data_IF_623023332664
#
_entry.id   IF_623023332664
#
_cell.length_a   1.000
_cell.length_b   1.000
_cell.length_c   1.000
_cell.angle_alpha   90.00
_cell.angle_beta   90.00
_cell.angle_gamma   90.00
#
_symmetry.space_group_name_H-M   'P 1'
#
loop_
_entity.id
_entity.type
_entity.pdbx_description
1 polymer ?
#
# COMPACT_ATOMS: atom_id res chain seq x y z
N UNK A 1 -10.75 -36.83 0.60
CA UNK A 1 -11.92 -36.09 1.44
C UNK A 1 -11.92 -34.33 1.25
N UNK A 2 -12.41 -33.79 0.83
CA UNK A 2 -11.92 -32.72 0.97
C UNK A 2 -13.31 -31.83 2.04
N UNK A 3 -12.58 -31.68 3.10
CA UNK A 3 -13.66 -31.34 4.40
C UNK A 3 -13.27 -29.75 4.00
N UNK A 4 -14.98 -29.20 3.62
CA UNK A 4 -14.91 -28.04 3.62
C UNK A 4 -15.32 -27.59 5.24
N UNK A 5 -14.77 -26.26 5.39
CA UNK A 5 -14.78 -26.06 6.60
C UNK A 5 -15.05 -24.33 6.60
N UNK A 6 -16.70 -24.49 7.01
CA UNK A 6 -17.40 -23.36 7.22
C UNK A 6 -16.79 -22.72 9.15
N UNK A 7 -16.37 -21.82 8.91
CA UNK A 7 -16.49 -20.80 10.23
C UNK A 7 -17.38 -20.62 11.18
N UNK A 8 -18.01 -21.57 11.65
CA UNK A 8 -18.52 -21.03 13.21
C UNK A 8 -17.62 -20.88 14.28
N UNK A 9 -17.79 -19.78 14.86
CA UNK A 9 -17.18 -18.94 15.79
C UNK A 9 -17.17 -19.74 17.13
N UNK A 10 -15.95 -21.00 16.94
CA UNK A 10 -15.52 -21.80 18.26
C UNK A 10 -13.95 -20.56 18.40
N UNK A 11 -14.26 -19.88 19.29
CA UNK A 11 -13.41 -19.65 20.73
C UNK A 11 -12.35 -20.74 21.14
N UNK A 12 -11.17 -20.03 21.30
CA UNK A 12 -10.53 -20.75 21.76
C UNK A 12 -9.21 -21.60 21.03
N UNK A 13 -8.01 -21.17 20.67
CA UNK A 13 -6.67 -21.81 20.28
C UNK A 13 -6.17 -21.50 18.87
N UNK A 14 -6.92 -20.77 17.42
CA UNK A 14 -6.64 -20.91 16.34
C UNK A 14 -5.94 -19.85 15.79
N UNK A 15 -5.99 -18.58 16.84
CA UNK A 15 -5.94 -16.75 16.25
C UNK A 15 -4.70 -16.21 15.83
N UNK A 16 -3.63 -17.18 15.95
CA UNK A 16 -2.26 -16.27 15.42
C UNK A 16 -1.62 -16.98 14.69
N UNK A 17 -1.39 -16.48 13.36
CA UNK A 17 -0.29 -17.05 12.34
C UNK A 17 -0.45 -17.61 11.38
N UNK A 18 -2.01 -17.26 11.04
CA UNK A 18 -2.90 -18.38 9.85
C UNK A 18 -2.48 -17.80 8.63
N UNK A 19 -2.39 -18.07 7.17
CA UNK A 19 -2.67 -17.82 6.07
C UNK A 19 -3.26 -18.81 4.86
N UNK A 20 -4.45 -18.35 4.59
CA UNK A 20 -5.23 -18.94 3.17
C UNK A 20 -4.93 -18.69 1.87
N UNK A 21 -4.49 -19.53 0.96
CA UNK A 21 -4.01 -19.14 0.08
C UNK A 21 -5.37 -18.95 -1.42
N UNK A 22 -6.16 -19.76 -0.85
CA UNK A 22 -7.59 -19.04 -1.63
C UNK A 22 -9.09 -19.71 -0.48
N UNK A 23 -9.79 -18.63 -0.68
CA UNK A 23 -10.82 -18.96 -0.01
C UNK A 23 -12.11 -17.51 -0.65
N UNK A 24 -13.34 -17.86 -0.30
CA UNK A 24 -14.50 -17.10 -0.69
C UNK A 24 -14.92 -16.39 0.72
N UNK A 25 -15.53 -15.03 0.66
CA UNK A 25 -16.08 -14.72 1.91
C UNK A 25 -17.41 -13.90 0.79
N UNK A 26 -18.49 -13.91 1.54
CA UNK A 26 -19.59 -13.57 1.49
C UNK A 26 -20.45 -12.57 2.76
N UNK A 27 -20.40 -11.10 2.08
CA UNK A 27 -21.07 -9.87 2.72
C UNK A 27 -22.28 -10.78 3.32
N UNK A 28 -22.37 -10.79 5.20
CA UNK A 28 -23.53 -10.35 5.56
C UNK A 28 -24.78 -9.79 5.76
N UNK A 29 -24.53 -8.72 5.03
CA UNK A 29 -25.23 -7.58 4.81
C UNK A 29 -26.23 -7.76 3.13
N UNK A 30 -25.29 -7.86 2.35
CA UNK A 30 -25.84 -7.99 1.26
C UNK A 30 -26.06 -9.58 0.63
N UNK A 31 -25.40 -10.45 1.13
CA UNK A 31 -25.19 -12.13 0.38
C UNK A 31 -24.76 -12.02 -0.72
N UNK A 32 -23.92 -11.28 -1.03
CA UNK A 32 -22.78 -10.86 -2.29
C UNK A 32 -21.97 -12.07 -1.92
N UNK A 33 -20.96 -12.55 -2.48
CA UNK A 33 -20.13 -13.50 -2.61
C UNK A 33 -18.91 -13.39 -3.63
N UNK A 34 -17.43 -13.59 -2.88
CA UNK A 34 -16.25 -12.76 -3.61
C UNK A 34 -15.19 -14.00 -3.25
N UNK A 35 -14.76 -14.54 -4.66
CA UNK A 35 -13.05 -15.15 -4.63
C UNK A 35 -12.14 -14.26 -4.03
N UNK A 36 -11.73 -14.25 -3.02
CA UNK A 36 -10.00 -13.92 -2.48
C UNK A 36 -9.00 -15.13 -2.53
N UNK A 37 -7.94 -14.09 -2.27
CA UNK A 37 -6.38 -14.81 -2.73
C UNK A 37 -5.39 -14.41 -1.37
N UNK A 38 -4.55 -15.04 -0.75
CA UNK A 38 -3.54 -14.41 0.16
C UNK A 38 -3.69 -13.89 1.24
N UNK A 39 -4.85 -14.62 1.58
CA UNK A 39 -5.90 -13.82 3.14
C UNK A 39 -5.02 -13.78 4.25
N UNK A 40 -4.68 -12.97 5.46
CA UNK A 40 -4.26 -12.96 6.13
C UNK A 40 -5.30 -12.27 7.35
N UNK A 41 -5.25 -13.19 8.81
CA UNK A 41 -5.63 -12.56 9.98
C UNK A 41 -4.85 -10.76 10.71
N UNK A 42 -5.38 -9.69 10.68
CA UNK A 42 -4.72 -8.64 11.13
C UNK A 42 -5.84 -8.28 12.51
N UNK A 43 -4.78 -7.28 13.34
CA UNK A 43 -5.80 -7.17 14.22
C UNK A 43 -6.29 -7.86 15.31
N UNK A 44 -5.53 -8.81 15.76
CA UNK A 44 -5.63 -10.18 16.49
C UNK A 44 -6.82 -10.83 16.01
N UNK A 45 -7.08 -10.97 14.91
CA UNK A 45 -8.01 -12.07 14.38
C UNK A 45 -9.35 -11.36 14.52
N UNK A 46 -9.36 -9.94 14.44
CA UNK A 46 -10.89 -9.08 14.11
C UNK A 46 -10.77 -8.68 12.88
N UNK A 47 -9.75 -8.59 11.69
CA UNK A 47 -10.10 -8.41 10.36
C UNK A 47 -8.98 -9.11 9.78
N UNK A 48 -9.40 -9.22 8.20
CA UNK A 48 -8.35 -10.27 7.28
C UNK A 48 -8.19 -8.72 6.33
N UNK A 49 -6.85 -8.86 6.09
CA UNK A 49 -6.38 -8.76 4.91
C UNK A 49 -6.14 -9.58 3.96
N UNK A 50 -6.74 -9.20 2.43
CA UNK A 50 -6.73 -10.05 1.23
C UNK A 50 -6.43 -9.67 0.23
N UNK A 51 -6.11 -10.43 -1.50
CA UNK A 51 -6.25 -9.72 -2.66
C UNK A 51 -7.78 -10.44 -3.25
N UNK A 52 -8.26 -9.58 -3.77
CA UNK A 52 -9.24 -9.30 -4.55
C UNK A 52 -9.49 -9.14 -6.46
N UNK A 53 -10.14 -10.00 -7.07
CA UNK A 53 -10.37 -9.66 -8.47
C UNK A 53 -10.97 -8.11 -8.37
N UNK A 54 -11.56 -7.65 -7.52
CA UNK A 54 -11.83 -6.01 -7.73
C UNK A 54 -10.64 -5.03 -7.52
N UNK A 55 -9.45 -5.73 -6.92
CA UNK A 55 -8.88 -4.72 -6.50
C UNK A 55 -7.22 -5.50 -6.54
N UNK A 56 -6.98 -5.59 -7.83
CA UNK A 56 -6.25 -6.86 -8.25
C UNK A 56 -4.53 -6.11 -7.65
N UNK A 57 -4.29 -4.63 -7.32
CA UNK A 57 -3.30 -3.78 -7.21
C UNK A 57 -2.96 -3.32 -6.08
N UNK A 58 -3.93 -3.53 -5.19
CA UNK A 58 -4.07 -2.99 -3.71
C UNK A 58 -4.84 -4.42 -2.62
N UNK A 59 -4.27 -4.38 -1.57
CA UNK A 59 -4.68 -4.95 -0.66
C UNK A 59 -6.02 -4.89 -0.21
N UNK A 60 -7.43 -5.75 0.09
CA UNK A 60 -8.63 -5.13 0.90
C UNK A 60 -8.60 -5.99 1.86
N UNK A 61 -9.56 -4.94 2.46
CA UNK A 61 -9.75 -5.31 4.07
C UNK A 61 -10.83 -5.69 4.57
N UNK A 62 -11.39 -6.04 5.49
CA UNK A 62 -12.82 -6.51 5.96
C UNK A 62 -12.62 -6.45 7.28
N UNK A 63 -13.77 -6.31 8.18
CA UNK A 63 -13.81 -7.11 9.99
C UNK A 63 -14.53 -8.29 9.58
N UNK A 64 -13.92 -9.13 10.41
CA UNK A 64 -14.62 -11.00 10.29
C UNK A 64 -15.68 -10.73 10.32
N UNK A 65 -16.41 -10.21 11.61
CA UNK A 65 -17.94 -9.99 11.74
C UNK A 65 -18.91 -9.78 10.87
N UNK A 66 -18.21 -9.23 9.90
CA UNK A 66 -19.36 -9.00 9.11
C UNK A 66 -19.34 -9.48 7.82
N UNK A 67 -18.32 -10.48 7.61
CA UNK A 67 -18.26 -11.40 6.87
C UNK A 67 -18.39 -13.15 6.90
N UNK A 68 -19.05 -13.80 5.84
CA UNK A 68 -18.50 -15.51 6.54
C UNK A 68 -17.16 -15.33 5.55
N UNK A 69 -16.54 -16.26 6.18
CA UNK A 69 -15.39 -17.20 5.17
C UNK A 69 -15.24 -18.43 5.47
N UNK A 70 -14.82 -18.63 3.67
CA UNK A 70 -15.42 -20.20 3.35
C UNK A 70 -14.11 -20.85 2.74
N UNK A 71 -13.05 -21.42 3.03
CA UNK A 71 -12.04 -22.17 2.17
C UNK A 71 -11.81 -23.65 2.73
N UNK A 72 -11.11 -24.22 1.28
CA UNK A 72 -10.81 -25.87 1.40
C UNK A 72 -9.71 -25.90 2.84
N UNK A 73 -9.23 -26.73 3.00
CA UNK A 73 -8.37 -27.09 3.90
C UNK A 73 -7.09 -27.49 3.75
N UNK A 74 -6.52 -27.29 2.59
CA UNK A 74 -5.57 -27.59 1.51
C UNK A 74 -4.74 -26.08 1.07
N UNK A 75 -5.66 -24.93 1.61
CA UNK A 75 -5.40 -23.80 0.95
C UNK A 75 -4.71 -23.06 2.33
N UNK A 76 -5.05 -23.61 3.68
CA UNK A 76 -4.79 -22.89 5.14
C UNK A 76 -3.57 -23.85 5.64
N UNK A 77 -2.49 -22.51 5.86
CA UNK A 77 -1.03 -22.96 6.20
C UNK A 77 -0.67 -21.74 7.46
N UNK A 78 0.04 -22.62 8.33
CA UNK A 78 0.70 -22.07 9.83
C UNK A 78 2.05 -21.30 9.29
N UNK A 79 2.20 -21.00 7.84
CA UNK A 79 3.47 -20.54 7.70
C UNK A 79 2.89 -19.31 6.89
N UNK A 80 2.80 -18.01 7.17
CA UNK A 80 2.71 -16.94 6.41
C UNK A 80 3.63 -16.50 5.23
N UNK A 81 3.49 -16.69 3.94
CA UNK A 81 4.45 -16.31 3.46
C UNK A 81 4.65 -14.81 3.32
N UNK A 82 5.86 -14.26 2.91
CA UNK A 82 6.31 -12.92 2.24
C UNK A 82 5.71 -12.28 1.80
N UNK A 83 4.36 -12.02 1.86
CA UNK A 83 3.73 -11.20 1.11
C UNK A 83 3.42 -10.28 0.28
N UNK A 84 4.61 -10.29 -0.92
CA UNK A 84 5.19 -8.90 -1.75
C UNK A 84 4.00 -7.48 -2.11
N UNK A 85 4.32 -6.71 -1.42
CA UNK A 85 3.24 -5.76 -1.43
C UNK A 85 3.86 -4.99 -2.47
N UNK A 86 4.53 -5.16 -3.19
CA UNK A 86 5.10 -4.85 -4.80
C UNK A 86 4.29 -5.32 -5.66
N UNK A 87 3.37 -4.31 -6.42
CA UNK A 87 2.63 -4.59 -7.21
C UNK A 87 3.03 -4.71 -9.02
N UNK A 88 4.03 -4.46 -9.02
CA UNK A 88 4.78 -4.29 -10.76
C UNK A 88 5.34 -5.56 -11.36
N UNK A 89 4.65 -5.32 -12.41
CA UNK A 89 4.75 -6.61 -13.13
C UNK A 89 6.09 -7.15 -13.92
N UNK A 90 7.25 -6.21 -14.04
CA UNK A 90 8.51 -6.41 -14.07
C UNK A 90 9.26 -6.07 -12.37
N UNK A 91 10.48 -6.82 -12.08
CA UNK A 91 11.01 -6.49 -10.96
C UNK A 91 12.17 -5.79 -11.61
N UNK A 92 12.37 -4.40 -11.02
CA UNK A 92 13.27 -3.46 -11.03
C UNK A 92 14.51 -3.45 -11.08
N UNK A 93 15.59 -3.13 -11.96
CA UNK A 93 16.85 -3.57 -11.92
C UNK A 93 18.03 -3.08 -11.68
N UNK A 94 17.60 -2.24 -10.75
CA UNK A 94 18.47 -1.81 -9.86
C UNK A 94 19.32 -2.50 -8.50
N UNK A 95 20.70 -2.83 -8.92
CA UNK A 95 21.12 -3.41 -7.78
C UNK A 95 20.86 -3.26 -6.29
N UNK A 96 21.04 -3.75 -5.03
CA UNK A 96 21.01 -4.30 -4.06
C UNK A 96 22.28 -3.19 -2.97
N UNK A 97 21.79 -2.21 -2.20
CA UNK A 97 22.60 -0.86 -1.80
C UNK A 97 22.16 0.35 -1.97
N UNK A 98 23.13 1.13 -1.49
CA UNK A 98 22.67 2.71 -1.01
C UNK A 98 23.23 3.27 -2.06
N UNK A 99 22.07 4.06 -2.59
CA UNK A 99 22.39 5.77 -3.31
C UNK A 99 22.46 6.99 -2.65
N UNK A 100 23.42 7.19 -2.87
CA UNK A 100 24.18 8.78 -1.84
C UNK A 100 23.24 9.69 -2.40
N UNK A 101 22.92 9.69 -3.92
CA UNK A 101 22.59 10.87 -4.76
C UNK A 101 21.32 10.43 -5.92
N UNK A 102 20.57 11.33 -6.17
CA UNK A 102 19.62 10.80 -7.22
C UNK A 102 20.24 10.60 -8.46
N UNK A 103 21.49 10.96 -8.48
CA UNK A 103 22.55 10.78 -10.07
C UNK A 103 22.68 9.46 -10.02
N UNK A 104 23.32 8.87 -8.60
CA UNK A 104 23.67 7.57 -8.13
C UNK A 104 22.65 6.76 -8.32
N UNK A 105 21.72 6.67 -8.01
CA UNK A 105 20.53 6.15 -8.59
C UNK A 105 19.82 5.84 -10.08
N UNK A 106 19.93 6.83 -10.81
CA UNK A 106 19.65 6.93 -12.12
C UNK A 106 20.83 6.37 -13.17
N UNK A 107 21.71 6.36 -12.54
CA UNK A 107 23.54 5.61 -13.27
C UNK A 107 23.25 4.37 -12.79
N UNK A 108 22.77 3.73 -11.55
CA UNK A 108 22.88 2.92 -10.78
C UNK A 108 24.29 2.22 -10.46
N UNK A 109 24.58 3.64 -10.14
CA UNK A 109 26.08 3.29 -8.90
C UNK A 109 25.44 3.11 -7.95
N UNK A 110 26.03 1.96 -7.52
CA UNK A 110 25.53 1.72 -6.28
C UNK A 110 26.61 1.28 -5.30
N UNK A 111 26.45 1.88 -3.58
CA UNK A 111 27.68 1.37 -2.45
C UNK A 111 27.29 0.06 -2.22
N UNK A 112 27.57 -1.15 -1.99
CA UNK A 112 27.18 -2.16 -0.83
C UNK A 112 27.83 -1.96 0.32
N UNK A 113 26.38 -1.56 0.90
CA UNK A 113 26.10 -1.40 2.47
C UNK A 113 25.13 -2.26 3.20
N UNK A 114 25.66 -3.07 4.04
CA UNK A 114 24.77 -3.56 4.87
C UNK A 114 23.77 -2.97 5.90
N UNK A 115 22.36 -2.88 5.73
CA UNK A 115 21.83 -2.27 6.96
C UNK A 115 20.59 -3.48 7.41
N UNK A 116 20.70 -2.88 8.74
CA UNK A 116 19.33 -3.51 9.42
C UNK A 116 18.03 -2.78 8.93
N UNK A 117 16.92 -3.21 8.79
CA UNK A 117 15.88 -3.00 8.21
C UNK A 117 14.27 -2.82 9.12
N UNK A 118 13.88 -1.89 9.52
CA UNK A 118 12.78 -2.18 10.65
C UNK A 118 11.62 -1.31 10.18
N UNK A 119 10.50 -2.05 10.47
CA UNK A 119 9.47 -0.84 9.91
C UNK A 119 9.26 0.68 11.12
N UNK A 120 9.30 1.24 10.58
CA UNK A 120 8.80 2.60 10.91
C UNK A 120 7.63 2.88 12.31
N UNK A 121 7.77 3.75 13.27
CA UNK A 121 6.71 3.72 14.18
C UNK A 121 5.48 4.25 13.85
N UNK A 122 5.30 4.77 12.68
CA UNK A 122 4.12 4.93 11.46
C UNK A 122 3.77 3.90 10.21
N UNK A 123 4.17 2.91 10.38
CA UNK A 123 4.08 2.53 9.28
C UNK A 123 2.60 1.70 8.98
N UNK A 124 2.12 1.84 10.52
CA UNK A 124 0.53 1.38 10.18
C UNK A 124 -0.61 2.34 9.63
N UNK A 125 0.16 2.92 9.40
CA UNK A 125 -0.67 4.23 8.14
C UNK A 125 -0.38 3.99 7.08
N UNK A 126 0.01 2.52 6.81
CA UNK A 126 0.57 2.33 5.02
C UNK A 126 -0.17 0.88 5.38
N UNK A 127 -0.25 0.30 3.74
CA UNK A 127 -0.84 -0.92 3.75
C UNK A 127 -0.24 -2.37 3.90
N UNK A 128 1.14 -2.32 4.32
CA UNK A 128 2.28 -2.87 4.91
C UNK A 128 2.98 -1.99 5.78
N UNK A 129 3.28 -2.89 6.77
CA UNK A 129 3.97 -2.33 7.87
C UNK A 129 5.78 -2.25 6.86
N UNK A 130 6.48 -3.21 5.89
CA UNK A 130 7.52 -2.63 4.87
C UNK A 130 7.38 -1.55 4.10
N UNK A 131 6.23 -0.94 4.14
CA UNK A 131 6.05 -0.14 3.16
C UNK A 131 6.56 1.26 3.59
N UNK A 132 7.03 1.74 4.86
CA UNK A 132 7.73 2.39 5.68
C UNK A 132 8.49 1.96 6.58
N UNK A 133 10.04 2.01 6.16
CA UNK A 133 10.95 1.93 6.98
C UNK A 133 11.92 2.35 7.19
N UNK A 134 13.06 2.11 8.28
CA UNK A 134 14.30 3.22 9.08
C UNK A 134 15.05 2.04 8.78
N UNK A 135 16.57 2.55 8.06
CA UNK A 135 17.63 1.64 7.57
C UNK A 135 18.23 2.02 9.18
N UNK A 136 19.30 0.83 9.35
CA UNK A 136 20.28 1.55 10.28
C UNK A 136 21.35 0.39 10.11
N UNK A 137 22.60 1.52 10.30
CA UNK A 137 23.92 0.49 10.20
C UNK A 137 24.14 -0.79 11.57
N UNK A 138 24.68 -1.92 10.61
CA UNK A 138 24.77 -2.92 11.14
C UNK A 138 25.76 -2.24 12.87
N UNK A 139 26.62 -1.54 12.49
CA UNK A 139 27.75 -1.91 13.61
C UNK A 139 27.10 -0.61 14.95
N UNK A 140 25.79 -0.27 15.30
CA UNK A 140 25.59 0.69 15.78
C UNK A 140 24.14 0.41 16.65
N UNK A 141 24.24 1.00 17.78
CA UNK A 141 22.53 1.03 18.69
C UNK A 141 21.65 1.96 18.31
N UNK A 142 20.18 1.60 18.23
CA UNK A 142 18.91 3.19 18.15
C UNK A 142 19.69 4.15 19.06
N UNK A 143 19.36 5.10 18.60
CA UNK A 143 18.94 5.95 17.52
C UNK A 143 19.95 6.06 16.61
N UNK A 144 21.09 6.45 16.99
CA UNK A 144 22.99 7.01 16.63
C UNK A 144 22.90 6.28 15.13
N UNK A 145 22.39 4.94 14.76
CA UNK A 145 23.08 4.63 13.45
C UNK A 145 21.84 4.46 12.48
N UNK A 146 20.76 5.30 12.53
CA UNK A 146 20.05 5.46 11.33
C UNK A 146 20.34 6.05 10.42
N UNK A 147 20.21 5.70 9.29
CA UNK A 147 20.55 6.08 8.13
C UNK A 147 20.02 7.21 7.59
N UNK A 148 19.95 8.42 7.09
CA UNK A 148 19.22 9.48 6.87
C UNK A 148 19.73 10.30 5.39
N UNK A 149 20.65 10.08 5.14
CA UNK A 149 21.41 10.77 4.12
C UNK A 149 21.55 10.33 3.00
N UNK A 150 21.12 8.89 2.44
CA UNK A 150 20.79 8.56 1.30
C UNK A 150 19.80 8.96 0.56
N UNK A 151 19.53 9.16 -0.66
CA UNK A 151 18.66 9.30 -1.42
C UNK A 151 18.16 8.32 -1.61
N UNK A 152 18.08 6.74 -1.97
CA UNK A 152 17.78 5.81 -2.17
C UNK A 152 18.51 4.84 -1.67
N UNK A 153 17.50 3.30 -1.00
CA UNK A 153 18.40 2.24 -1.14
C UNK A 153 17.22 1.09 -1.33
N UNK A 154 18.26 -0.14 -2.16
CA UNK A 154 17.73 -1.25 -2.71
C UNK A 154 18.09 -2.10 -1.62
N UNK A 155 17.15 -3.17 -1.32
CA UNK A 155 17.01 -4.32 -0.22
C UNK A 155 16.35 -5.45 -1.36
N UNK A 156 17.05 -6.43 -1.29
CA UNK A 156 16.00 -7.74 -1.29
C UNK A 156 15.43 -7.51 -3.09
N UNK A 157 16.02 -6.91 -3.45
CA UNK A 157 15.36 -6.19 -4.80
C UNK A 157 13.86 -5.13 -4.55
N UNK A 158 13.74 -4.78 -3.32
CA UNK A 158 12.35 -3.88 -3.04
C UNK A 158 13.28 -2.26 -2.98
N UNK A 159 13.06 -1.53 -3.84
CA UNK A 159 13.16 0.03 -4.20
C UNK A 159 12.68 0.83 -2.83
N UNK A 160 13.31 1.71 -2.19
CA UNK A 160 13.04 2.71 -0.94
C UNK A 160 13.48 3.96 -1.53
N UNK A 161 12.65 4.88 -1.30
CA UNK A 161 12.94 6.84 -1.27
C UNK A 161 13.06 7.06 -0.04
N UNK A 162 13.79 8.00 0.07
CA UNK A 162 13.86 8.65 1.31
C UNK A 162 12.63 9.78 1.38
N UNK A 163 11.89 9.86 2.44
CA UNK A 163 10.66 10.65 2.42
C UNK A 163 11.31 12.21 2.59
N UNK A 164 12.40 12.96 3.18
CA UNK A 164 12.73 14.34 3.02
C UNK A 164 12.77 14.90 1.52
N UNK A 165 13.34 13.91 0.43
CA UNK A 165 13.25 14.45 -0.53
C UNK A 165 11.85 14.77 -1.46
N UNK A 166 11.08 13.71 -1.11
CA UNK A 166 9.68 13.86 -1.31
C UNK A 166 8.68 15.12 -0.27
N UNK A 167 9.08 15.17 0.75
CA UNK A 167 8.95 16.32 1.50
C UNK A 167 9.01 17.62 1.23
N UNK A 168 10.08 17.62 0.10
CA UNK A 168 10.66 18.87 0.26
C UNK A 168 10.01 19.43 -1.36
N UNK A 169 9.79 18.72 -2.18
CA UNK A 169 8.82 18.93 -2.89
C UNK A 169 7.53 18.96 -2.91
N UNK A 170 6.73 18.10 -1.72
CA UNK A 170 5.43 18.77 -1.33
C UNK A 170 5.53 19.97 -0.91
N UNK A 171 6.24 20.39 0.07
CA UNK A 171 6.44 21.85 0.84
C UNK A 171 6.27 22.98 -0.21
N UNK A 172 7.27 22.47 -1.32
CA UNK A 172 7.35 23.60 -2.39
C UNK A 172 6.42 23.74 -3.23
N UNK A 173 5.36 22.64 -3.49
CA UNK A 173 4.17 22.47 -4.73
C UNK A 173 2.82 22.79 -3.38
N UNK A 174 3.16 23.53 -2.40
CA UNK A 174 2.32 23.64 -1.31
C UNK A 174 1.10 22.26 -0.97
N UNK A 175 1.71 20.75 -0.73
CA UNK A 175 0.85 19.72 -1.35
C UNK A 175 1.21 19.37 0.26
N UNK A 176 -0.23 19.06 0.73
CA UNK A 176 -0.30 18.77 2.24
C UNK A 176 -0.03 16.92 2.02
N UNK A 177 1.26 16.64 2.53
CA UNK A 177 1.44 15.02 3.68
C UNK A 177 1.35 14.88 4.79
N UNK A 178 1.24 14.01 5.38
CA UNK A 178 1.12 13.46 6.95
C UNK A 178 2.68 14.17 7.56
N UNK A 179 2.21 15.04 8.53
CA UNK A 179 3.35 15.86 9.09
C UNK A 179 3.89 14.93 10.52
N UNK A 180 3.30 13.54 10.52
CA UNK A 180 3.89 12.85 11.54
C UNK A 180 5.11 11.36 10.91
N UNK A 181 4.66 11.68 9.45
CA UNK A 181 5.84 10.53 8.57
C UNK A 181 7.47 11.02 9.26
N UNK A 182 8.18 10.61 9.69
CA UNK A 182 9.52 11.21 9.57
C UNK A 182 10.47 11.44 8.37
N UNK A 183 11.22 12.75 8.17
CA UNK A 183 11.97 12.82 6.78
C UNK A 183 13.09 11.80 6.64
N UNK A 184 13.29 11.13 8.10
CA UNK A 184 14.50 9.83 8.07
C UNK A 184 13.77 8.89 7.76
N UNK A 185 12.61 8.61 7.53
CA UNK A 185 12.25 7.61 6.65
C UNK A 185 12.24 7.32 5.54
N UNK A 186 12.27 5.68 4.97
CA UNK A 186 12.22 5.69 3.53
C UNK A 186 10.61 4.96 3.19
N UNK A 187 10.21 5.26 1.87
CA UNK A 187 8.74 4.72 1.56
C UNK A 187 9.26 3.64 0.29
N UNK A 188 8.53 2.46 0.27
CA UNK A 188 8.66 2.05 -0.74
C UNK A 188 8.52 2.14 -2.29
N UNK A 189 8.56 1.62 -2.62
CA UNK A 189 8.06 1.74 -4.38
C UNK A 189 6.77 0.43 -4.42
N UNK A 190 6.15 1.00 -5.12
CA UNK A 190 4.84 -0.14 -4.94
C UNK A 190 4.50 -0.45 -6.32
N UNK A 191 4.83 0.57 -7.58
CA UNK A 191 4.44 0.01 -9.08
C UNK A 191 5.74 0.61 -9.58
N UNK A 192 5.19 0.45 -11.27
CA UNK A 192 6.24 1.08 -11.85
C UNK A 192 6.96 -0.05 -12.76
N UNK A 193 7.89 0.85 -13.58
CA UNK A 193 9.39 0.25 -14.11
C UNK A 193 10.39 0.89 -13.88
N UNK A 194 11.70 0.28 -14.37
CA UNK A 194 12.88 1.20 -14.28
C UNK A 194 12.71 2.97 -15.06
N UNK A 195 11.62 2.91 -15.48
CA UNK A 195 11.48 4.41 -16.27
C UNK A 195 10.67 5.41 -15.19
N UNK A 196 9.90 4.71 -14.50
CA UNK A 196 8.86 5.42 -13.65
C UNK A 196 8.65 4.43 -12.66
N UNK A 197 9.04 4.82 -10.91
CA UNK A 197 8.77 4.37 -10.16
C UNK A 197 7.45 4.90 -9.08
N UNK A 198 6.47 4.42 -9.11
CA UNK A 198 5.29 4.61 -7.99
C UNK A 198 5.71 4.62 -6.85
N UNK A 199 5.19 5.44 -5.75
CA UNK A 199 5.22 4.82 -4.23
C UNK A 199 3.55 5.87 -3.96
N UNK A 200 3.54 6.15 -2.43
CA UNK A 200 2.19 5.86 -1.83
C UNK A 200 2.98 6.59 -0.85
N UNK A 201 2.13 8.18 -0.45
CA UNK A 201 1.76 8.99 1.05
C UNK A 201 0.94 8.95 1.70
N UNK A 202 0.81 9.16 2.95
CA UNK A 202 -0.57 9.39 3.58
C UNK A 202 -1.21 11.11 3.65
N UNK A 203 -1.98 11.48 3.26
CA UNK A 203 -2.60 12.68 3.59
C UNK A 203 -2.10 12.98 4.90
N UNK A 204 -2.65 14.79 5.52
CA UNK A 204 -2.60 15.21 6.19
C UNK A 204 -3.13 15.11 7.17
N UNK A 205 -4.62 14.90 7.02
CA UNK A 205 -6.08 14.39 7.19
C UNK A 205 -6.11 12.98 7.29
N UNK A 206 -6.58 12.54 9.02
CA UNK A 206 -5.94 11.51 9.34
C UNK A 206 -7.44 10.05 9.40
N UNK A 207 -8.24 11.03 8.28
CA UNK A 207 -9.78 10.00 8.28
C UNK A 207 -9.20 8.91 7.50
N UNK A 208 -8.19 8.36 7.53
CA UNK A 208 -7.98 6.64 6.65
C UNK A 208 -9.14 6.04 7.45
N UNK A 209 -9.38 5.13 6.25
CA UNK A 209 -10.75 4.05 7.01
C UNK A 209 -10.24 2.61 6.88
N UNK A 210 -9.05 2.24 6.88
CA UNK A 210 -8.28 1.61 7.13
C UNK A 210 -8.09 1.59 8.76
N UNK A 211 -7.49 2.62 9.51
CA UNK A 211 -7.61 3.13 10.68
C UNK A 211 -8.51 3.17 11.44
N UNK A 212 -10.08 4.10 11.04
CA UNK A 212 -10.79 3.74 11.44
C UNK A 212 -11.70 2.54 11.91
N UNK A 213 -11.65 1.77 11.00
CA UNK A 213 -12.43 0.16 10.74
C UNK A 213 -11.34 -0.95 12.07
N UNK A 214 -10.17 -0.71 12.52
CA UNK A 214 -9.33 -1.12 13.47
C UNK A 214 -8.96 0.12 14.82
N UNK A 215 -9.57 1.07 14.50
CA UNK A 215 -9.13 1.54 16.07
C UNK A 215 -8.41 1.98 16.28
N UNK A 216 -6.91 1.97 14.94
CA UNK A 216 -5.60 2.13 15.23
C UNK A 216 -5.29 3.84 15.26
N UNK A 217 -4.89 4.39 16.69
CA UNK A 217 -5.42 5.50 16.77
C UNK A 217 -6.44 6.65 16.22
N UNK A 218 -7.12 7.37 17.69
CA UNK A 218 -7.53 8.35 17.42
C UNK A 218 -8.93 9.06 16.83
N UNK A 219 -9.04 8.02 15.77
CA UNK A 219 -10.28 8.69 14.78
C UNK A 219 -11.37 8.65 15.90
N UNK A 220 -11.86 9.42 15.58
CA UNK A 220 -13.81 9.90 16.42
C UNK A 220 -14.50 9.15 15.71
N UNK A 221 -15.11 8.73 16.52
CA UNK A 221 -16.38 7.65 15.69
C UNK A 221 -17.49 8.01 15.05
N UNK A 222 -18.16 7.83 14.03
CA UNK A 222 -18.68 7.03 13.51
C UNK A 222 -18.47 6.13 11.80
N UNK A 223 -19.11 4.96 11.69
CA UNK A 223 -19.64 4.21 10.40
C UNK A 223 -18.30 4.01 9.60
N UNK A 224 -18.26 2.88 8.95
CA UNK A 224 -18.15 2.49 7.75
C UNK A 224 -19.01 3.07 6.81
N UNK A 225 -18.48 4.34 5.95
CA UNK A 225 -19.00 5.39 5.23
C UNK A 225 -20.66 5.28 4.79
N UNK A 226 -21.25 6.53 5.60
CA UNK A 226 -22.15 6.91 4.82
C UNK A 226 -22.43 7.29 3.32
N UNK A 227 -23.22 6.14 2.91
CA UNK A 227 -22.54 6.06 1.28
C UNK A 227 -23.44 7.09 0.80
N UNK A 228 -24.36 7.58 1.67
CA UNK A 228 -25.11 8.86 0.74
C UNK A 228 -24.07 10.15 1.39
N UNK A 229 -23.06 10.62 2.12
CA UNK A 229 -22.22 11.28 2.29
C UNK A 229 -20.94 11.20 1.70
N UNK A 230 -20.47 10.04 0.65
CA UNK A 230 -19.71 10.27 -0.10
C UNK A 230 -18.74 11.46 -0.39
N UNK A 231 -17.69 12.26 -0.13
CA UNK A 231 -17.12 13.39 -0.57
C UNK A 231 -16.46 13.07 -2.23
N UNK A 232 -16.66 14.10 -2.47
CA UNK A 232 -15.87 14.86 -3.96
C UNK A 232 -14.73 13.90 -3.93
N UNK A 233 -14.59 12.54 -4.36
CA UNK A 233 -13.02 12.52 -4.49
C UNK A 233 -12.74 11.04 -4.20
N UNK A 234 -13.41 10.34 -4.05
CA UNK A 234 -13.53 8.90 -4.02
C UNK A 234 -14.33 8.62 -5.33
N UNK A 235 -13.43 7.16 -6.04
CA UNK A 235 -13.77 6.94 -7.40
C UNK A 235 -15.44 5.66 -6.80
N UNK A 236 -16.36 5.80 -8.05
CA UNK A 236 -17.23 4.96 -7.92
C UNK A 236 -17.29 3.53 -7.80
N UNK A 237 -16.01 2.69 -8.32
CA UNK A 237 -15.46 1.33 -7.71
C UNK A 237 -15.39 1.15 -6.42
N UNK A 238 -14.43 2.31 -5.65
CA UNK A 238 -14.16 2.44 -4.30
C UNK A 238 -15.32 2.15 -3.41
N UNK A 239 -16.48 3.38 -3.83
CA UNK A 239 -17.89 3.27 -2.98
C UNK A 239 -18.67 1.54 -3.39
N UNK A 240 -18.67 1.47 -4.17
CA UNK A 240 -19.13 0.21 -4.26
C UNK A 240 -18.59 -1.37 -3.60
N UNK A 241 -17.36 -1.24 -3.46
CA UNK A 241 -16.83 -1.73 -2.23
C UNK A 241 -16.90 -1.70 -0.88
N UNK A 242 -17.45 -0.63 -0.50
CA UNK A 242 -17.32 -0.07 0.57
C UNK A 242 -19.36 -0.55 0.97
N UNK A 243 -19.92 -0.06 0.31
CA UNK A 243 -21.20 -0.79 0.36
C UNK A 243 -21.67 -2.25 0.62
N UNK A 244 -19.90 -3.05 0.17
CA UNK A 244 -20.00 -4.53 0.74
C UNK A 244 -19.37 -4.89 1.72
N UNK A 245 -19.33 -3.35 2.65
CA UNK A 245 -17.47 -3.58 3.59
C UNK A 245 -16.50 -3.95 3.32
N UNK A 246 -15.92 -3.98 1.93
CA UNK A 246 -14.66 -4.40 1.94
C UNK A 246 -13.99 -3.05 1.55
N UNK A 247 -12.97 -2.73 2.50
CA UNK A 247 -11.98 -1.11 2.31
C UNK A 247 -10.56 -1.42 1.65
N UNK A 248 -10.40 -0.84 0.63
CA UNK A 248 -9.36 -0.68 -0.13
C UNK A 248 -8.20 0.97 0.26
N UNK A 249 -7.01 0.69 0.11
CA UNK A 249 -6.61 2.25 0.36
C UNK A 249 -6.91 2.86 -1.44
N UNK A 250 -7.52 4.42 -1.08
CA UNK A 250 -7.77 5.22 -1.80
C UNK A 250 -7.04 6.44 -1.81
N UNK A 251 -7.33 7.52 -3.10
CA UNK A 251 -6.37 8.35 -3.31
C UNK A 251 -6.79 10.05 -2.86
N UNK A 252 -8.04 9.71 -1.86
CA UNK A 252 -8.61 10.56 -0.61
C UNK A 252 -7.71 10.75 0.71
N UNK A 253 -7.11 9.16 1.12
CA UNK A 253 -6.24 9.30 1.84
C UNK A 253 -4.98 9.40 1.59
N UNK A 254 -4.50 8.91 0.13
CA UNK A 254 -2.80 8.94 -0.18
C UNK A 254 -3.13 9.68 -0.94
N UNK A 255 -1.62 10.10 -1.18
CA UNK A 255 -0.83 11.03 -2.53
C UNK A 255 -0.07 9.82 -3.25
N UNK A 256 -0.23 9.72 -4.65
CA UNK A 256 0.42 9.02 -5.77
C UNK A 256 1.26 9.80 -5.84
N UNK A 257 3.29 8.95 -5.91
CA UNK A 257 4.13 9.96 -6.24
C UNK A 257 4.95 9.12 -7.09
N UNK A 258 5.37 10.00 -8.08
CA UNK A 258 6.08 9.26 -9.36
C UNK A 258 7.22 9.80 -9.54
N UNK A 259 8.78 8.68 -9.31
CA UNK A 259 9.77 9.61 -9.70
C UNK A 259 9.49 9.13 -11.21
N UNK A 260 10.23 10.22 -11.68
CA UNK A 260 10.56 10.16 -12.91
C UNK A 260 11.89 10.00 -13.57
N UNK A 261 12.50 8.69 -13.94
CA UNK A 261 13.77 8.64 -14.14
C UNK A 261 14.18 9.35 -15.08
N UNK A 262 13.68 9.62 -16.16
CA UNK A 262 14.38 10.47 -17.24
C UNK A 262 14.55 11.82 -17.18
N UNK A 263 13.55 12.54 -15.94
CA UNK A 263 13.88 13.73 -15.89
C UNK A 263 14.62 14.01 -14.43
N UNK A 264 14.45 12.83 -13.50
CA UNK A 264 15.18 12.72 -12.52
C UNK A 264 14.79 13.66 -11.58
N UNK A 265 13.03 13.50 -11.50
CA UNK A 265 12.03 14.22 -10.27
C UNK A 265 10.86 13.75 -9.89
N UNK A 266 10.26 13.92 -9.15
CA UNK A 266 9.41 13.61 -8.25
C UNK A 266 8.05 14.58 -8.44
N UNK A 267 7.16 13.60 -9.07
CA UNK A 267 6.44 14.45 -9.62
C UNK A 267 4.88 13.64 -8.51
N UNK A 268 4.46 14.51 -7.69
CA UNK A 268 2.98 14.36 -6.54
C UNK A 268 1.55 14.30 -7.34
N UNK A 269 1.12 13.26 -7.60
CA UNK A 269 -0.31 13.29 -8.14
C UNK A 269 -1.28 13.64 -7.08
N UNK A 270 -1.68 15.29 -6.86
CA UNK A 270 -2.20 15.59 -6.42
C UNK A 270 -3.98 15.89 -6.80
N UNK A 271 -4.43 15.53 -8.03
CA UNK A 271 -5.50 15.12 -8.66
C UNK A 271 -5.07 14.49 -10.02
N UNK A 272 -6.60 13.85 -9.98
CA UNK A 272 -6.41 13.02 -11.54
C UNK A 272 -6.02 13.81 -12.79
N UNK A 273 -6.00 14.75 -13.08
CA UNK A 273 -5.53 15.40 -13.94
C UNK A 273 -4.17 15.21 -14.12
N UNK A 274 -3.07 15.30 -12.60
CA UNK A 274 -1.88 15.13 -12.89
C UNK A 274 -1.51 13.88 -13.48
N UNK A 275 -1.93 12.73 -12.80
CA UNK A 275 -2.01 11.17 -13.77
C UNK A 275 -2.26 11.21 -15.20
N UNK A 276 -3.20 11.55 -15.61
CA UNK A 276 -3.51 11.91 -16.99
C UNK A 276 -2.34 12.75 -17.57
N UNK A 277 -1.79 14.02 -17.11
CA UNK A 277 -1.15 14.73 -18.04
C UNK A 277 0.49 13.81 -17.57
N UNK A 278 0.74 13.25 -16.91
CA UNK A 278 1.90 12.24 -16.68
C UNK A 278 1.63 10.96 -17.91
N UNK A 279 0.53 9.98 -17.90
CA UNK A 279 0.86 9.28 -18.95
C UNK A 279 1.07 9.52 -20.16
N UNK A 280 0.04 11.16 -20.64
CA UNK A 280 0.02 11.29 -21.62
C UNK A 280 1.57 11.74 -22.41
N UNK A 281 2.81 12.11 -21.38
CA UNK A 281 3.89 12.03 -22.31
C UNK A 281 4.57 10.63 -22.92
N UNK A 282 3.80 9.30 -22.58
CA UNK A 282 4.31 8.03 -23.26
C UNK A 282 3.18 7.49 -23.74
N UNK A 283 2.08 8.11 -23.38
CA UNK A 283 0.70 7.35 -24.07
C UNK A 283 -0.27 8.44 -24.91
N UNK A 284 -0.28 9.36 -25.59
CA UNK A 284 -1.08 10.10 -26.11
C UNK A 284 -2.67 10.03 -26.65
N UNK A 285 -2.79 8.76 -26.47
CA UNK A 285 -4.38 8.09 -26.93
C UNK A 285 -4.89 7.84 -25.45
N UNK A 286 -4.15 7.88 -23.96
CA UNK A 286 -4.65 7.51 -22.58
C UNK A 286 -5.54 8.22 -22.32
N UNK A 287 -7.07 8.17 -21.75
CA UNK A 287 -8.24 9.00 -21.28
C UNK A 287 -8.15 7.90 -19.93
N UNK A 288 -8.10 9.03 -19.22
CA UNK A 288 -8.87 8.78 -17.51
C UNK A 288 -10.04 9.44 -17.30
N UNK A 289 -11.39 8.41 -16.77
CA UNK A 289 -12.46 8.83 -15.72
C UNK A 289 -12.10 8.69 -14.70
N UNK A 290 -11.51 9.90 -14.13
CA UNK A 290 -11.63 10.40 -12.79
C UNK A 290 -12.82 9.70 -12.11
N UNK A 291 -13.71 10.22 -12.54
CA UNK A 291 -15.03 9.85 -11.32
C UNK A 291 -15.26 7.90 -11.11
N UNK A 292 -15.08 7.46 -12.49
CA UNK A 292 -14.74 6.10 -12.53
C UNK A 292 -13.78 5.81 -11.84
N UNK A 293 -13.01 5.80 -12.16
CA UNK A 293 -11.45 4.93 -12.13
C UNK A 293 -10.14 5.78 -11.92
N UNK A 294 -10.32 6.78 -10.51
CA UNK A 294 -9.02 7.38 -9.53
C UNK A 294 -9.19 6.77 -8.41
N UNK A 295 -8.41 5.69 -8.90
CA UNK A 295 -7.93 4.68 -7.11
C UNK A 295 -6.42 4.47 -7.20
N UNK A 296 -6.12 3.90 -6.12
CA UNK A 296 -4.53 3.84 -5.97
C UNK A 296 -4.69 2.14 -6.53
N UNK A 297 -5.57 1.80 -6.56
CA UNK A 297 -5.67 -0.27 -7.31
C UNK A 297 -5.42 0.89 -8.77
N UNK A 298 -6.34 1.20 -9.62
CA UNK A 298 -6.00 2.29 -11.26
C UNK A 298 -4.51 2.46 -11.08
N UNK A 299 -4.26 3.73 -10.03
CA UNK A 299 -2.60 4.61 -10.24
C UNK A 299 -1.58 2.78 -10.89
N UNK A 300 -1.77 2.46 -9.36
CA UNK A 300 -0.73 1.10 -9.84
C UNK A 300 -0.87 0.40 -11.12
N UNK A 301 -2.08 0.24 -11.32
CA UNK A 301 -2.53 -0.65 -13.10
C UNK A 301 -1.94 -0.01 -13.96
N UNK A 302 -1.93 1.22 -14.08
CA UNK A 302 -1.63 2.64 -15.27
C UNK A 302 0.04 2.34 -15.61
N UNK A 303 0.44 2.66 -13.73
CA UNK A 303 1.57 2.62 -13.85
C UNK A 303 2.54 1.99 -14.54
N UNK A 304 2.08 0.42 -14.36
CA UNK A 304 2.77 -0.83 -14.25
C UNK A 304 2.48 -1.03 -15.74
N UNK A 305 1.96 -0.07 -16.56
CA UNK A 305 1.35 -0.69 -18.03
C UNK A 305 2.03 0.69 -19.14
N UNK A 306 2.49 1.21 -18.42
CA UNK A 306 2.77 2.65 -18.73
C UNK A 306 4.75 2.30 -19.36
#
# INVERSE_FOLDING_TARGET
>A
MKKIFTLLALCSTFAFGQYISKAKITSKSTNNSFEISDVKYINDGKGLQFKTDLSKNTFAVVRVKDFDLVYDSENLSKNIPEIKGVFSKDSFSYPDGVYVTKDDFVSKNVESKAFEMKPNLYADLFEQSADLVNFYDTKGKFPEFQQRDYFAIVRNGDVYFNVKEIKKIAKDKKILLAKEIPNFAYVRVKAGSDHHLYMELPKSQQNNGYLMMFGIAGAIASTVLDTKDAPEGYSENYINLVKEGIITFNTNDYKGIIFDTKNKEFEILSKCSDLSSYVTKYNSEFNLDCKADYSIDKQREILNNL
#
